data_IF_761408810330
#
_entry.id   IF_761408810330
#
_cell.length_a   1.000
_cell.length_b   1.000
_cell.length_c   1.000
_cell.angle_alpha   90.00
_cell.angle_beta   90.00
_cell.angle_gamma   90.00
#
_symmetry.space_group_name_H-M   'P 1'
#
loop_
_entity.id
_entity.type
_entity.pdbx_description
1 polymer ?
#
# COMPACT_ATOMS: atom_id res chain seq x y z
N UNK A 1 -14.47 -27.64 14.81
CA UNK A 1 -13.28 -26.89 15.22
C UNK A 1 -12.04 -27.75 14.80
N UNK A 2 -11.20 -27.18 14.06
CA UNK A 2 -10.16 -28.29 13.87
C UNK A 2 -8.89 -28.36 15.16
N UNK A 3 -8.75 -29.29 15.40
CA UNK A 3 -7.50 -29.56 16.62
C UNK A 3 -6.56 -28.48 16.47
N UNK A 4 -5.81 -27.71 17.20
CA UNK A 4 -4.77 -26.49 16.93
C UNK A 4 -3.68 -26.74 16.43
N UNK A 5 -3.46 -28.39 16.48
CA UNK A 5 -2.03 -29.15 16.13
C UNK A 5 -2.20 -30.35 15.36
N UNK A 6 -3.33 -29.77 14.06
CA UNK A 6 -2.98 -30.51 12.64
C UNK A 6 -1.77 -30.36 11.80
N UNK A 7 -1.21 -31.25 11.16
CA UNK A 7 -0.40 -30.80 10.29
C UNK A 7 -0.93 -30.27 9.26
N UNK A 8 -0.41 -29.14 8.74
CA UNK A 8 -0.33 -28.34 7.47
C UNK A 8 0.05 -28.45 6.29
N UNK A 9 -0.38 -28.67 5.31
CA UNK A 9 0.24 -28.73 4.02
C UNK A 9 0.13 -27.78 2.99
N UNK A 10 1.09 -27.56 2.18
CA UNK A 10 1.04 -26.36 1.27
C UNK A 10 2.10 -26.78 0.09
N UNK A 11 1.37 -26.10 -1.57
CA UNK A 11 2.24 -26.30 -2.21
C UNK A 11 2.83 -24.75 -3.09
N UNK A 12 3.88 -25.15 -3.61
CA UNK A 12 4.81 -24.36 -4.36
C UNK A 12 3.87 -24.04 -5.41
N UNK A 13 4.00 -22.43 -5.25
CA UNK A 13 3.80 -21.51 -6.69
C UNK A 13 4.29 -21.09 -6.71
N UNK A 14 4.55 -19.80 -6.71
CA UNK A 14 5.47 -18.73 -6.22
C UNK A 14 6.39 -18.31 -5.59
N UNK A 15 5.43 -18.91 -4.20
CA UNK A 15 5.89 -18.93 -2.99
C UNK A 15 5.03 -19.96 -2.39
N UNK A 16 5.26 -20.84 -1.30
CA UNK A 16 4.86 -21.68 -0.59
C UNK A 16 3.45 -21.34 -0.22
N UNK A 17 1.95 -22.03 -0.86
CA UNK A 17 0.59 -21.49 -0.09
C UNK A 17 -0.25 -22.74 0.70
N UNK A 18 -0.56 -22.51 1.60
CA UNK A 18 -1.49 -23.28 2.34
C UNK A 18 -2.72 -24.40 1.55
N UNK A 19 -2.60 -25.37 1.48
CA UNK A 19 -3.14 -26.36 0.65
C UNK A 19 -5.11 -25.79 1.29
N UNK A 20 -5.83 -25.92 0.80
CA UNK A 20 -7.54 -26.03 1.21
C UNK A 20 -7.52 -27.08 1.78
N UNK A 21 -8.95 -27.18 2.97
CA UNK A 21 -8.80 -28.06 4.13
C UNK A 21 -9.30 -29.57 3.58
N UNK A 22 -10.39 -29.42 2.24
CA UNK A 22 -9.86 -30.93 1.56
C UNK A 22 -8.88 -31.70 0.74
N UNK A 23 -8.21 -30.77 0.14
CA UNK A 23 -7.09 -31.18 -0.06
C UNK A 23 -5.77 -31.39 0.88
N UNK A 24 -5.45 -30.67 1.98
CA UNK A 24 -4.95 -30.79 2.82
C UNK A 24 -5.57 -32.00 3.86
N UNK A 25 -6.78 -32.60 4.34
CA UNK A 25 -7.25 -33.46 4.81
C UNK A 25 -7.16 -34.98 3.88
N UNK A 26 -6.80 -35.19 2.47
CA UNK A 26 -7.30 -35.94 1.45
C UNK A 26 -5.50 -36.49 1.53
N UNK A 27 -4.65 -35.16 1.81
CA UNK A 27 -3.14 -35.66 1.56
C UNK A 27 -2.50 -36.31 3.23
N UNK A 28 -3.46 -36.27 4.25
CA UNK A 28 -2.87 -36.86 5.41
C UNK A 28 -3.76 -37.93 5.74
N UNK A 29 -4.87 -38.54 4.55
CA UNK A 29 -5.23 -39.23 4.71
C UNK A 29 -4.24 -40.31 3.28
N UNK A 30 -3.84 -40.05 2.60
CA UNK A 30 -2.73 -40.55 1.90
C UNK A 30 -1.49 -41.09 2.79
N UNK A 31 -1.30 -39.89 3.30
CA UNK A 31 0.47 -39.85 4.13
C UNK A 31 0.27 -41.39 5.14
N UNK A 32 -0.80 -41.38 6.56
CA UNK A 32 -1.32 -41.88 7.04
C UNK A 32 -1.87 -43.70 6.49
N UNK A 33 -2.58 -43.10 5.65
CA UNK A 33 -2.39 -45.22 5.07
C UNK A 33 -1.43 -45.78 4.37
N UNK A 34 -0.28 -44.84 4.06
CA UNK A 34 1.34 -45.14 3.22
C UNK A 34 0.77 -45.27 1.82
N UNK A 35 -0.17 -44.69 1.06
CA UNK A 35 -0.40 -45.22 -0.31
C UNK A 35 0.49 -43.63 -0.76
N UNK A 36 1.21 -44.03 -1.66
CA UNK A 36 2.07 -43.15 -2.61
C UNK A 36 1.70 -41.98 -3.36
N UNK A 37 0.05 -42.75 -3.80
CA UNK A 37 -0.72 -41.65 -5.18
C UNK A 37 -2.45 -41.73 -4.82
N UNK A 38 -2.40 -40.82 -4.96
CA UNK A 38 -4.30 -40.49 -5.21
C UNK A 38 -4.39 -39.31 -5.91
N UNK A 39 -5.76 -39.57 -6.51
CA UNK A 39 -6.28 -38.35 -7.41
C UNK A 39 -7.55 -37.60 -6.33
N UNK A 40 -7.69 -36.31 -6.30
CA UNK A 40 -8.86 -35.51 -5.82
C UNK A 40 -9.28 -34.30 -6.79
N UNK A 41 -10.83 -34.84 -7.43
CA UNK A 41 -10.90 -33.14 -7.63
C UNK A 41 -11.44 -32.18 -6.99
N UNK A 42 -10.52 -31.07 -6.99
CA UNK A 42 -10.73 -29.70 -6.24
C UNK A 42 -10.81 -28.78 -7.60
N UNK A 43 -12.09 -27.78 -7.66
CA UNK A 43 -12.28 -26.66 -7.89
C UNK A 43 -12.44 -27.54 -9.47
N UNK A 44 -12.86 -28.00 -9.86
CA UNK A 44 -13.67 -28.27 -11.31
C UNK A 44 -12.51 -29.06 -11.97
N UNK A 45 -11.48 -29.38 -11.45
CA UNK A 45 -9.71 -29.60 -11.99
C UNK A 45 -9.60 -30.94 -11.16
N UNK A 46 -8.52 -32.36 -12.01
CA UNK A 46 -8.50 -33.40 -11.31
C UNK A 46 -7.08 -32.93 -11.05
N UNK A 47 -6.70 -33.01 -9.74
CA UNK A 47 -5.15 -33.21 -9.82
C UNK A 47 -4.87 -34.72 -8.77
N UNK A 48 -3.42 -35.31 -9.44
CA UNK A 48 -2.85 -36.34 -8.94
C UNK A 48 -1.61 -36.06 -7.70
N UNK A 49 -1.85 -36.82 -6.91
CA UNK A 49 -0.94 -36.26 -5.99
C UNK A 49 0.09 -37.34 -5.90
N UNK A 50 1.27 -37.44 -5.67
CA UNK A 50 2.06 -38.06 -5.31
C UNK A 50 2.87 -37.47 -4.01
N UNK A 51 2.70 -38.90 -3.15
CA UNK A 51 3.62 -38.57 -1.77
C UNK A 51 5.00 -39.24 -1.67
N UNK A 52 5.62 -39.77 -3.27
CA UNK A 52 6.58 -40.06 -2.76
C UNK A 52 7.53 -39.45 -3.45
N UNK A 53 7.10 -38.23 -4.69
CA UNK A 53 8.12 -37.72 -4.82
C UNK A 53 7.88 -35.99 -4.47
N UNK A 54 6.83 -36.17 -3.78
CA UNK A 54 6.21 -35.11 -2.39
C UNK A 54 5.89 -33.63 -3.74
N UNK A 55 5.01 -34.42 -4.95
CA UNK A 55 4.27 -33.78 -5.79
C UNK A 55 2.88 -33.72 -6.23
N UNK A 56 2.15 -32.66 -6.58
CA UNK A 56 0.92 -32.30 -7.19
C UNK A 56 1.29 -32.07 -8.27
N UNK A 57 0.04 -33.12 -9.64
CA UNK A 57 0.25 -32.49 -10.49
C UNK A 57 -1.15 -32.31 -11.40
N UNK A 58 -1.54 -31.33 -12.21
CA UNK A 58 -2.77 -30.89 -12.67
C UNK A 58 -3.03 -32.11 -13.90
N UNK A 59 -4.01 -32.63 -13.78
CA UNK A 59 -3.95 -33.20 -15.25
C UNK A 59 -4.80 -32.81 -16.83
N UNK A 60 -5.13 -31.72 -16.94
CA UNK A 60 -5.17 -30.89 -17.60
C UNK A 60 -4.28 -30.01 -18.45
N UNK A 61 -3.69 -29.18 -17.28
CA UNK A 61 -2.40 -28.92 -18.03
C UNK A 61 -1.13 -29.33 -18.17
N UNK A 62 -0.85 -30.59 -17.24
CA UNK A 62 0.38 -31.16 -16.93
C UNK A 62 1.27 -30.66 -16.40
N UNK A 63 0.60 -29.34 -15.62
CA UNK A 63 1.83 -28.83 -14.45
C UNK A 63 1.59 -29.55 -13.51
N UNK A 64 2.88 -29.86 -13.20
CA UNK A 64 3.78 -30.49 -11.93
C UNK A 64 4.05 -29.47 -10.61
N UNK A 65 3.81 -29.50 -9.24
CA UNK A 65 4.17 -28.59 -8.36
C UNK A 65 4.64 -29.42 -7.40
N UNK A 66 5.40 -28.46 -6.44
CA UNK A 66 5.74 -29.45 -5.04
C UNK A 66 5.02 -29.52 -4.16
N UNK A 67 4.98 -30.28 -3.09
CA UNK A 67 4.15 -29.82 -1.91
C UNK A 67 4.81 -30.31 -0.88
N UNK A 68 4.29 -30.24 0.11
CA UNK A 68 5.22 -29.99 1.82
C UNK A 68 4.20 -30.07 2.68
N UNK A 69 4.62 -30.83 3.61
CA UNK A 69 3.70 -31.18 4.98
C UNK A 69 4.75 -30.79 5.81
N UNK A 70 3.93 -29.36 6.74
CA UNK A 70 3.99 -29.15 8.40
C UNK A 70 3.25 -29.52 8.84
N UNK A 71 4.10 -29.98 9.70
CA UNK A 71 4.18 -30.46 11.53
C UNK A 71 5.18 -31.19 12.17
N UNK A 72 4.85 -31.70 13.49
CA UNK A 72 5.66 -31.79 14.11
C UNK A 72 5.81 -33.57 13.78
N UNK A 73 7.07 -33.88 12.81
CA UNK A 73 7.41 -34.61 12.22
C UNK A 73 7.72 -36.25 13.36
N UNK A 74 6.85 -37.01 13.49
CA UNK A 74 6.60 -38.21 14.68
C UNK A 74 8.38 -38.64 14.47
N UNK A 75 9.05 -38.75 14.21
CA UNK A 75 10.65 -39.11 14.10
C UNK A 75 11.51 -39.15 15.27
N UNK A 76 11.08 -38.21 16.26
CA UNK A 76 11.97 -38.46 17.41
C UNK A 76 11.78 -38.80 18.58
N UNK A 77 11.96 -40.50 18.09
CA UNK A 77 11.93 -41.46 19.73
C UNK A 77 13.05 -42.14 19.68
N UNK A 78 14.17 -41.71 19.42
CA UNK A 78 15.81 -42.22 20.40
C UNK A 78 16.36 -41.69 21.25
N UNK A 79 16.42 -42.00 22.66
CA UNK A 79 16.93 -41.63 23.66
C UNK A 79 18.44 -40.66 22.85
N UNK A 80 18.99 -39.43 23.41
CA UNK A 80 19.79 -39.62 23.95
C UNK A 80 20.31 -37.97 24.42
N UNK A 81 20.59 -37.46 25.84
CA UNK A 81 20.32 -36.32 26.07
C UNK A 81 21.86 -35.61 26.20
N UNK A 82 22.33 -34.99 25.55
CA UNK A 82 22.62 -33.23 25.79
C UNK A 82 22.29 -32.01 25.39
N UNK A 83 22.05 -31.16 26.37
CA UNK A 83 22.56 -29.80 26.51
C UNK A 83 21.31 -28.85 25.30
N UNK A 84 20.99 -28.60 26.22
CA UNK A 84 20.76 -26.55 26.37
C UNK A 84 20.50 -25.66 25.55
N UNK A 85 20.10 -25.86 24.22
CA UNK A 85 19.75 -25.14 23.01
C UNK A 85 19.26 -24.24 23.31
N UNK A 86 20.16 -22.89 23.35
CA UNK A 86 19.96 -21.86 23.74
C UNK A 86 19.52 -21.46 22.50
N UNK A 87 17.96 -21.02 22.87
CA UNK A 87 16.98 -20.01 21.51
C UNK A 87 17.97 -19.29 20.79
N UNK A 88 18.26 -19.46 19.82
CA UNK A 88 19.02 -18.58 18.89
C UNK A 88 18.22 -17.72 18.53
N UNK A 89 17.72 -16.76 18.97
CA UNK A 89 17.30 -15.52 18.29
C UNK A 89 17.68 -15.62 16.95
N UNK A 90 17.02 -16.26 15.91
CA UNK A 90 17.48 -15.83 14.56
C UNK A 90 16.72 -14.28 14.72
N UNK A 91 18.26 -13.31 14.66
CA UNK A 91 18.05 -11.95 14.95
C UNK A 91 16.86 -11.67 13.53
N UNK A 92 15.46 -11.54 13.63
CA UNK A 92 14.81 -10.54 13.07
C UNK A 92 15.58 -9.47 12.55
N UNK A 93 16.90 -9.55 11.25
CA UNK A 93 17.49 -8.42 10.68
C UNK A 93 16.15 -7.85 10.14
N UNK A 94 15.83 -6.77 10.51
CA UNK A 94 14.83 -5.51 10.41
C UNK A 94 15.48 -5.45 8.84
N UNK A 95 14.88 -5.84 7.65
CA UNK A 95 15.69 -5.29 6.80
C UNK A 95 15.13 -4.18 5.95
N UNK A 96 15.73 -3.35 6.65
CA UNK A 96 15.59 -1.91 5.76
C UNK A 96 15.64 -1.98 4.88
N UNK A 97 14.78 -0.93 3.99
CA UNK A 97 15.04 -0.51 2.47
C UNK A 97 15.10 0.66 2.42
N UNK A 98 15.85 1.50 1.45
CA UNK A 98 15.98 2.83 1.17
C UNK A 98 14.69 3.26 -0.01
N UNK A 99 14.04 3.62 0.27
CA UNK A 99 13.30 4.43 -1.16
C UNK A 99 13.88 6.44 -1.38
N UNK A 100 13.80 6.59 -2.32
CA UNK A 100 14.02 7.96 -3.04
C UNK A 100 12.84 8.49 -4.07
N UNK A 101 12.68 9.74 -3.20
CA UNK A 101 11.93 10.20 -4.43
C UNK A 101 12.13 10.83 -6.02
N UNK A 102 11.21 10.12 -6.47
CA UNK A 102 11.55 10.25 -8.05
C UNK A 102 10.65 10.22 -9.47
N UNK A 103 10.32 11.21 -9.78
CA UNK A 103 8.92 12.01 -10.52
C UNK A 103 7.72 11.83 -10.13
N UNK A 104 8.00 11.93 -8.90
CA UNK A 104 6.55 12.01 -8.30
C UNK A 104 6.34 10.81 -7.42
N UNK A 105 6.82 9.46 -7.57
CA UNK A 105 6.75 8.65 -6.85
C UNK A 105 8.11 8.18 -6.32
N UNK A 106 7.54 7.46 -4.80
CA UNK A 106 9.04 6.87 -3.72
C UNK A 106 9.43 5.76 -4.85
N UNK A 107 10.30 5.82 -4.87
CA UNK A 107 11.19 4.56 -5.74
C UNK A 107 12.19 3.86 -4.59
N UNK A 108 12.47 2.31 -5.03
CA UNK A 108 13.00 1.58 -4.32
C UNK A 108 14.65 1.31 -4.29
N UNK A 109 15.73 1.86 -3.77
CA UNK A 109 17.03 1.82 -4.25
C UNK A 109 16.96 0.35 -4.44
N UNK A 110 18.19 0.07 -5.05
CA UNK A 110 18.74 -1.35 -5.42
C UNK A 110 19.09 -2.06 -3.65
N UNK A 111 19.25 -3.31 -3.63
CA UNK A 111 19.55 -3.75 -2.51
C UNK A 111 20.45 -3.71 -2.02
N UNK A 112 21.51 -3.75 -2.70
CA UNK A 112 22.87 -3.19 -2.02
C UNK A 112 23.21 -1.93 -1.09
N UNK A 113 22.69 -1.43 -2.30
CA UNK A 113 22.51 0.79 -1.91
C UNK A 113 21.66 0.87 -0.50
N UNK A 114 20.61 0.28 -0.40
CA UNK A 114 19.71 0.15 0.63
C UNK A 114 20.44 -0.46 1.75
N UNK A 115 21.19 -1.58 1.98
CA UNK A 115 22.14 -2.08 2.73
C UNK A 115 23.08 -1.40 3.08
N UNK A 116 24.16 -0.74 2.43
CA UNK A 116 25.21 0.04 2.34
C UNK A 116 24.62 1.50 3.47
N UNK A 117 23.72 2.28 2.90
CA UNK A 117 23.04 3.15 3.82
C UNK A 117 22.73 2.38 4.55
N UNK A 118 22.01 1.98 5.26
CA UNK A 118 21.47 1.24 6.50
C UNK A 118 22.51 0.58 7.45
N UNK A 119 23.64 0.74 6.89
CA UNK A 119 25.11 0.26 7.55
C UNK A 119 25.70 1.45 7.84
N UNK A 120 26.08 2.29 7.26
CA UNK A 120 26.66 4.07 7.39
C UNK A 120 25.36 4.02 8.76
N UNK A 121 24.58 4.16 8.68
CA UNK A 121 23.11 4.94 9.44
C UNK A 121 23.37 4.47 11.00
N UNK A 122 23.52 2.38 10.90
CA UNK A 122 24.10 1.96 12.17
C UNK A 122 25.63 2.58 13.03
N UNK A 123 25.81 2.45 11.90
CA UNK A 123 27.34 3.36 12.71
C UNK A 123 27.24 4.46 13.16
N UNK A 124 26.03 5.41 12.76
CA UNK A 124 25.85 6.85 13.32
C UNK A 124 26.60 7.64 12.36
N UNK A 125 26.88 7.23 11.44
CA UNK A 125 27.40 8.33 10.32
C UNK A 125 26.03 9.10 9.84
N UNK A 126 26.56 10.78 9.85
CA UNK A 126 25.02 11.44 9.49
C UNK A 126 25.42 11.61 7.76
N UNK A 127 26.80 12.03 7.33
CA UNK A 127 26.68 11.74 5.62
C UNK A 127 28.03 10.81 5.19
N UNK A 128 27.87 10.45 4.45
CA UNK A 128 28.88 9.81 3.27
C UNK A 128 28.90 9.81 1.66
N UNK A 129 29.73 9.48 0.92
CA UNK A 129 29.51 9.72 -0.42
C UNK A 129 30.07 7.86 -0.49
N UNK A 130 29.14 7.32 -1.88
CA UNK A 130 29.13 6.02 -2.35
C UNK A 130 28.58 6.00 -3.83
N UNK A 131 29.31 5.12 -4.59
CA UNK A 131 28.78 4.90 -5.87
C UNK A 131 28.40 3.58 -6.83
N UNK A 132 27.17 4.02 -6.99
CA UNK A 132 26.14 3.01 -7.88
C UNK A 132 26.09 3.12 -9.26
N UNK A 133 26.22 2.34 -10.44
CA UNK A 133 26.03 2.51 -11.54
C UNK A 133 26.93 3.52 -12.49
N UNK A 134 28.11 3.73 -11.65
CA UNK A 134 28.87 4.82 -12.56
C UNK A 134 29.21 6.42 -11.95
N UNK A 135 27.94 6.12 -11.08
CA UNK A 135 27.64 7.49 -11.07
C UNK A 135 27.95 7.64 -8.83
N UNK A 136 28.26 8.66 -8.83
CA UNK A 136 28.72 8.84 -7.34
C UNK A 136 27.71 9.83 -6.81
N UNK A 137 26.95 9.39 -5.44
CA UNK A 137 26.04 10.27 -4.57
C UNK A 137 26.19 10.18 -3.53
N UNK A 138 25.95 11.40 -2.73
CA UNK A 138 26.27 11.73 -1.66
C UNK A 138 24.87 11.78 -0.63
N UNK A 139 24.95 11.16 0.49
CA UNK A 139 23.99 10.67 1.09
C UNK A 139 24.11 11.98 2.27
N UNK A 140 22.92 12.52 2.99
CA UNK A 140 22.95 12.76 4.21
C UNK A 140 22.06 12.41 5.08
N UNK A 141 21.96 11.91 5.80
CA UNK A 141 20.97 11.08 6.84
C UNK A 141 20.35 12.30 7.65
N UNK A 142 21.01 13.26 8.11
CA UNK A 142 19.98 14.33 9.37
C UNK A 142 19.50 14.92 8.14
N UNK A 143 19.45 15.30 7.17
CA UNK A 143 18.40 15.84 6.15
C UNK A 143 17.77 15.15 5.40
N UNK A 144 17.87 13.65 5.28
CA UNK A 144 17.47 12.63 4.48
C UNK A 144 17.36 12.63 2.92
N UNK A 145 18.55 12.86 2.60
CA UNK A 145 18.77 13.71 1.06
C UNK A 145 20.11 13.05 0.15
N UNK A 146 19.43 12.22 -1.01
CA UNK A 146 20.90 12.00 -1.70
C UNK A 146 20.85 13.08 -3.22
N UNK A 147 22.12 13.41 -2.85
CA UNK A 147 22.68 14.45 -4.27
C UNK A 147 23.84 13.56 -5.00
N UNK A 148 23.09 13.83 -6.19
CA UNK A 148 24.27 13.45 -7.52
C UNK A 148 25.52 14.24 -7.38
N UNK A 149 26.78 13.80 -7.30
CA UNK A 149 27.92 15.10 -6.57
C UNK A 149 28.15 15.57 -8.42
N UNK A 150 27.79 14.77 -9.24
CA UNK A 150 28.24 15.68 -10.56
C UNK A 150 27.51 16.31 -11.22
N UNK A 151 25.85 16.19 -10.99
CA UNK A 151 25.32 17.03 -11.49
C UNK A 151 24.64 18.27 -10.30
N UNK A 152 24.95 17.67 -8.84
CA UNK A 152 24.86 18.96 -7.86
C UNK A 152 23.29 18.73 -7.77
N UNK A 153 22.17 17.73 -8.03
CA UNK A 153 20.54 17.55 -8.00
C UNK A 153 20.69 16.60 -6.63
N UNK A 154 19.84 17.26 -5.81
CA UNK A 154 19.60 16.60 -4.44
C UNK A 154 17.94 16.14 -4.63
N UNK A 155 17.56 14.98 -3.88
CA UNK A 155 16.22 14.43 -3.79
C UNK A 155 16.40 13.60 -2.60
N UNK A 156 14.92 13.67 -2.11
CA UNK A 156 14.58 12.98 -0.46
C UNK A 156 14.49 11.34 -0.59
N UNK A 157 15.33 11.17 0.43
CA UNK A 157 15.06 9.54 0.54
C UNK A 157 14.14 9.55 1.77
N UNK A 158 14.21 8.06 2.13
CA UNK A 158 13.20 7.66 3.57
C UNK A 158 13.69 6.41 3.52
N UNK A 159 13.80 5.86 4.91
CA UNK A 159 14.38 4.81 5.28
C UNK A 159 13.19 3.62 6.18
N UNK A 160 12.28 2.89 5.27
CA UNK A 160 11.40 2.38 5.28
C UNK A 160 11.93 0.60 5.91
N UNK A 161 11.01 -0.41 6.56
CA UNK A 161 11.15 -1.12 6.74
C UNK A 161 10.78 -1.94 5.51
N UNK A 162 11.60 -3.18 5.11
CA UNK A 162 11.03 -3.75 3.85
C UNK A 162 9.93 -4.61 3.66
N UNK A 163 9.81 -5.10 4.97
CA UNK A 163 8.27 -5.90 5.83
C UNK A 163 7.49 -4.45 5.84
N UNK A 164 8.04 -3.15 6.21
CA UNK A 164 6.90 -2.17 6.39
C UNK A 164 7.32 -1.34 4.74
N UNK A 165 7.35 -1.89 3.92
CA UNK A 165 7.05 -1.95 2.07
C UNK A 165 6.05 -1.41 2.49
N UNK A 166 4.78 -0.75 1.56
CA UNK A 166 3.74 -0.69 1.99
C UNK A 166 3.38 -1.73 0.97
N UNK A 167 3.27 -3.02 1.10
CA UNK A 167 2.26 -3.74 1.18
C UNK A 167 1.32 -2.61 1.34
N UNK A 168 0.40 -2.07 -0.23
CA UNK A 168 -0.55 -0.78 0.61
C UNK A 168 -1.90 -1.68 1.53
N UNK A 169 -1.34 -0.95 2.69
CA UNK A 169 -2.18 -1.96 3.71
C UNK A 169 -3.25 -1.69 3.75
N UNK A 170 -3.92 -2.97 3.48
CA UNK A 170 -5.55 -3.18 2.60
C UNK A 170 -5.97 -2.42 3.58
N UNK A 171 -7.53 -2.58 3.29
CA UNK A 171 -8.37 -2.37 3.88
C UNK A 171 -8.60 -3.43 4.99
N UNK A 172 -8.12 -4.71 4.55
CA UNK A 172 -8.68 -5.59 5.78
C UNK A 172 -7.33 -5.18 6.78
N UNK A 173 -5.84 -4.87 6.88
CA UNK A 173 -5.06 -4.65 7.72
C UNK A 173 -5.66 -3.44 8.65
N UNK A 174 -6.32 -2.48 7.86
CA UNK A 174 -7.19 -1.50 8.92
C UNK A 174 -7.70 -1.86 9.95
N UNK A 175 -8.70 -2.89 9.49
CA UNK A 175 -9.76 -3.49 9.99
C UNK A 175 -9.05 -4.01 11.48
N UNK A 176 -8.05 -5.01 10.98
CA UNK A 176 -7.19 -5.72 11.68
C UNK A 176 -6.51 -5.15 13.00
N UNK A 177 -6.39 -3.80 12.14
CA UNK A 177 -5.67 -2.84 13.72
C UNK A 177 -6.68 -2.07 14.23
N UNK A 178 -7.78 -1.68 13.81
CA UNK A 178 -8.53 -1.31 14.81
C UNK A 178 -9.16 -2.58 15.39
N UNK A 179 -9.60 -3.57 15.02
CA UNK A 179 -10.03 -4.75 16.46
C UNK A 179 -9.24 -5.10 17.44
N UNK A 180 -7.95 -4.85 17.28
CA UNK A 180 -6.90 -4.57 18.21
C UNK A 180 -6.40 -3.70 19.35
N UNK A 181 -7.16 -2.73 18.98
CA UNK A 181 -7.17 -1.15 19.44
C UNK A 181 -8.67 -1.12 19.93
N UNK A 182 -9.20 -1.35 19.40
CA UNK A 182 -10.84 -1.48 20.09
C UNK A 182 -11.42 -2.23 20.93
N UNK A 183 -11.50 -1.47 22.25
CA UNK A 183 -12.12 -2.74 23.57
C UNK A 183 -13.14 -3.17 23.44
N UNK A 184 -14.43 -2.94 22.49
CA UNK A 184 -16.19 -3.05 22.17
C UNK A 184 -16.17 -3.92 20.68
N UNK A 185 -14.94 -3.90 19.71
CA UNK A 185 -14.36 -3.57 18.75
C UNK A 185 -15.80 -3.21 17.78
N UNK A 186 -16.59 -2.12 18.23
CA UNK A 186 -16.98 -1.26 17.03
C UNK A 186 -16.76 -0.17 16.98
N UNK A 187 -16.03 0.56 18.34
CA UNK A 187 -15.66 2.10 18.01
C UNK A 187 -14.20 2.20 18.84
N UNK A 188 -14.04 2.98 18.22
CA UNK A 188 -12.35 3.65 18.93
C UNK A 188 -12.67 4.68 19.98
N UNK A 189 -12.45 4.76 21.12
CA UNK A 189 -12.57 5.73 21.97
C UNK A 189 -11.20 6.42 22.43
N UNK A 190 -11.43 7.41 23.22
CA UNK A 190 -10.11 8.18 23.36
C UNK A 190 -9.49 7.20 24.39
N UNK A 191 -10.09 6.78 24.67
CA UNK A 191 -9.16 5.46 25.98
C UNK A 191 -8.08 4.35 25.03
N UNK A 192 -8.93 4.14 24.24
CA UNK A 192 -8.35 3.13 23.24
C UNK A 192 -7.87 4.15 22.59
N UNK A 193 -7.63 4.77 22.00
CA UNK A 193 -6.24 5.52 21.50
C UNK A 193 -5.13 5.72 22.30
N UNK A 194 -5.49 6.21 23.24
CA UNK A 194 -4.32 6.43 24.57
C UNK A 194 -3.47 5.90 24.69
N UNK A 195 -4.16 4.19 24.57
CA UNK A 195 -3.64 3.04 25.28
C UNK A 195 -3.23 2.42 23.90
N UNK A 196 -3.47 2.62 22.89
CA UNK A 196 -2.58 2.15 21.96
C UNK A 196 -0.91 3.57 21.48
N UNK A 197 -1.14 4.10 22.15
CA UNK A 197 0.47 5.53 22.06
C UNK A 197 1.75 4.98 22.57
N UNK A 198 2.69 4.82 22.23
CA UNK A 198 3.58 4.74 23.01
C UNK A 198 3.78 5.39 24.37
N UNK A 199 4.12 4.98 25.64
CA UNK A 199 3.69 5.50 26.77
C UNK A 199 5.52 6.04 26.62
N UNK A 200 5.56 7.12 25.97
CA UNK A 200 6.60 8.08 26.50
C UNK A 200 6.09 9.56 25.96
N UNK A 201 6.48 10.18 26.94
CA UNK A 201 6.14 11.82 26.78
C UNK A 201 5.11 12.88 27.52
N UNK A 202 4.75 14.13 27.91
CA UNK A 202 4.11 14.58 28.33
C UNK A 202 2.42 13.90 28.27
N UNK A 203 2.06 13.47 29.33
CA UNK A 203 0.46 12.61 29.06
C UNK A 203 -0.40 14.31 29.04
N UNK A 204 -0.04 15.22 28.92
CA UNK A 204 -0.90 16.30 28.35
C UNK A 204 -0.86 16.44 27.39
N UNK A 205 0.14 16.78 26.14
CA UNK A 205 0.33 16.23 24.75
C UNK A 205 0.18 15.31 24.36
N UNK A 206 0.42 13.91 24.75
CA UNK A 206 -0.42 13.10 24.55
C UNK A 206 -1.95 13.41 24.17
N UNK A 207 -2.46 13.41 25.24
CA UNK A 207 -4.05 13.73 25.66
C UNK A 207 -4.66 14.94 24.07
N UNK A 208 -3.77 15.56 23.76
CA UNK A 208 -4.40 16.90 23.32
C UNK A 208 -4.13 16.54 21.33
N UNK A 209 -2.99 15.61 21.50
CA UNK A 209 -2.64 15.02 20.31
C UNK A 209 -3.90 13.69 20.07
N UNK A 210 -4.16 12.77 20.77
CA UNK A 210 -5.15 11.74 20.64
C UNK A 210 -6.53 12.94 20.62
N UNK A 211 -6.59 13.30 20.62
CA UNK A 211 -7.64 14.41 20.96
C UNK A 211 -8.26 14.85 19.35
N UNK A 212 -6.75 15.58 18.60
CA UNK A 212 -7.04 15.91 17.61
C UNK A 212 -6.96 14.95 16.74
N UNK A 213 -6.23 14.06 16.73
CA UNK A 213 -6.54 12.93 15.67
C UNK A 213 -7.82 12.15 15.70
N UNK A 214 -8.20 12.50 16.82
CA UNK A 214 -9.90 11.57 17.07
C UNK A 214 -11.24 12.22 15.95
N UNK A 215 -10.65 13.85 16.51
CA UNK A 215 -11.33 14.85 15.93
C UNK A 215 -11.13 14.69 13.93
N UNK A 216 -9.87 15.02 13.76
CA UNK A 216 -9.36 14.75 12.23
C UNK A 216 -10.05 13.19 11.81
N UNK A 217 -10.42 12.05 12.13
CA UNK A 217 -11.09 10.67 11.82
C UNK A 217 -12.54 10.79 11.91
N UNK A 218 -12.94 11.85 12.91
CA UNK A 218 -14.52 11.42 13.42
C UNK A 218 -15.23 12.27 12.11
N UNK A 219 -15.03 12.15 11.30
CA UNK A 219 -16.24 13.06 9.59
C UNK A 219 -17.60 12.91 10.51
N UNK A 220 -18.56 12.24 10.81
CA UNK A 220 -19.83 12.64 11.33
C UNK A 220 -20.04 13.44 12.74
N UNK A 221 -19.00 13.76 12.96
CA UNK A 221 -19.16 15.11 13.97
C UNK A 221 -19.36 14.24 15.27
N UNK A 222 -19.68 12.83 15.35
CA UNK A 222 -19.50 12.17 16.57
C UNK A 222 -18.07 12.58 17.59
N UNK A 223 -18.69 13.27 18.82
CA UNK A 223 -17.71 13.61 19.25
C UNK A 223 -16.99 12.41 20.02
N UNK A 224 -15.65 11.79 19.93
CA UNK A 224 -14.73 11.08 20.38
C UNK A 224 -14.93 9.70 20.24
N UNK A 225 -15.62 9.48 19.42
CA UNK A 225 -15.91 7.95 19.06
C UNK A 225 -15.98 7.91 17.54
N UNK A 226 -15.14 7.49 16.94
CA UNK A 226 -14.79 6.72 15.63
C UNK A 226 -15.30 5.04 15.48
N UNK A 227 -16.22 4.85 14.15
CA UNK A 227 -16.31 3.47 13.93
C UNK A 227 -15.19 3.07 13.00
N UNK A 228 -15.27 2.05 12.58
CA UNK A 228 -14.43 1.07 11.58
C UNK A 228 -14.09 2.20 10.06
N UNK A 229 -15.65 2.37 9.78
CA UNK A 229 -15.49 2.76 8.24
C UNK A 229 -14.54 4.33 8.29
N UNK A 230 -14.71 5.14 9.54
CA UNK A 230 -14.35 6.39 9.80
C UNK A 230 -12.63 6.10 9.89
N UNK A 231 -12.05 5.26 10.40
CA UNK A 231 -11.11 4.44 10.44
C UNK A 231 -10.12 4.05 9.49
N UNK A 232 -10.76 3.33 8.57
CA UNK A 232 -10.80 2.60 7.87
C UNK A 232 -10.18 4.29 6.41
N UNK A 233 -11.57 4.72 6.52
CA UNK A 233 -11.14 6.22 5.63
C UNK A 233 -10.00 7.05 6.20
N UNK A 234 -9.64 6.89 7.07
CA UNK A 234 -8.54 8.15 7.72
C UNK A 234 -7.33 7.11 7.65
N UNK A 235 -7.05 6.37 7.58
CA UNK A 235 -5.85 5.89 7.13
C UNK A 235 -5.34 5.17 5.22
N UNK A 236 -6.53 4.74 5.13
CA UNK A 236 -6.68 5.19 3.64
C UNK A 236 -6.32 6.08 2.91
N UNK A 237 -6.93 7.43 3.22
CA UNK A 237 -6.19 9.02 3.18
C UNK A 237 -4.78 9.31 3.21
N UNK A 238 -4.53 8.93 4.64
CA UNK A 238 -2.82 9.06 4.82
C UNK A 238 -2.18 8.25 4.12
N UNK A 239 -2.58 7.35 3.50
CA UNK A 239 -1.63 6.50 3.04
C UNK A 239 -1.55 7.13 1.21
N UNK A 240 -2.71 7.22 0.30
CA UNK A 240 -2.88 7.71 -0.76
C UNK A 240 -3.18 9.40 -1.00
N UNK A 241 -3.22 9.82 0.13
CA UNK A 241 -3.31 11.35 -0.07
C UNK A 241 -2.02 12.15 -0.14
N UNK A 242 -1.89 13.15 -1.24
CA UNK A 242 -0.74 13.93 -1.94
C UNK A 242 -0.29 14.43 -0.42
N UNK A 243 -1.21 15.23 -0.17
CA UNK A 243 -0.83 15.92 1.35
C UNK A 243 -1.85 15.77 2.55
N UNK A 244 -1.77 16.40 3.80
CA UNK A 244 -2.49 16.56 4.64
C UNK A 244 -3.86 17.50 4.15
N UNK A 245 -3.48 19.12 3.70
CA UNK A 245 -4.32 19.31 3.08
C UNK A 245 -5.29 18.87 2.07
N UNK A 246 -4.50 18.11 0.34
CA UNK A 246 -5.37 17.81 0.09
C UNK A 246 -6.79 16.14 0.67
N UNK A 247 -5.88 15.77 1.81
CA UNK A 247 -7.11 14.60 2.87
C UNK A 247 -7.79 15.57 3.60
N UNK A 248 -7.47 16.81 4.13
CA UNK A 248 -8.47 17.65 4.72
C UNK A 248 -10.06 18.13 3.46
N UNK A 249 -9.53 18.51 2.08
CA UNK A 249 -10.34 19.10 1.44
C UNK A 249 -11.40 17.93 1.13
N UNK A 250 -10.97 17.03 1.01
CA UNK A 250 -11.94 15.31 0.75
C UNK A 250 -12.75 15.36 1.69
N UNK A 251 -12.00 15.33 2.94
CA UNK A 251 -12.98 14.97 4.13
C UNK A 251 -14.11 16.09 4.19
N UNK A 252 -13.85 17.35 3.89
CA UNK A 252 -14.82 18.36 4.39
C UNK A 252 -15.84 18.41 2.95
N UNK A 253 -15.81 18.15 2.01
CA UNK A 253 -16.58 17.82 1.17
C UNK A 253 -17.57 16.09 1.50
N UNK A 254 -16.78 15.08 1.74
CA UNK A 254 -17.94 14.34 2.37
C UNK A 254 -17.95 14.52 3.54
N UNK A 255 -17.77 15.24 4.59
CA UNK A 255 -18.74 15.49 5.73
C UNK A 255 -19.94 16.26 5.36
N UNK A 256 -19.47 17.27 4.38
CA UNK A 256 -20.88 17.66 3.42
C UNK A 256 -21.92 16.48 3.17
N UNK A 257 -21.64 15.16 2.46
CA UNK A 257 -22.36 14.52 1.70
C UNK A 257 -22.78 13.64 2.66
N UNK A 258 -22.18 13.54 3.95
CA UNK A 258 -22.51 12.09 5.02
C UNK A 258 -23.66 13.28 5.94
N UNK A 259 -23.72 14.49 6.11
CA UNK A 259 -24.64 14.91 6.47
C UNK A 259 -26.27 14.89 5.40
N UNK A 260 -26.27 14.56 4.42
CA UNK A 260 -26.91 14.20 3.24
C UNK A 260 -27.21 12.68 3.98
N UNK A 261 -26.57 11.97 3.52
CA UNK A 261 -26.75 10.28 3.77
C UNK A 261 -25.18 9.96 4.45
N UNK A 262 -25.73 9.47 5.46
CA UNK A 262 -24.99 8.55 6.71
C UNK A 262 -23.95 7.49 5.96
N UNK A 263 -24.54 6.50 5.07
CA UNK A 263 -23.92 5.55 4.56
C UNK A 263 -23.13 5.24 3.56
N UNK A 264 -22.92 7.11 2.96
CA UNK A 264 -22.26 7.19 1.64
C UNK A 264 -20.51 7.05 1.64
N UNK A 265 -19.81 6.38 2.93
CA UNK A 265 -18.23 6.72 2.54
C UNK A 265 -18.36 4.94 2.88
N UNK A 266 -19.07 4.50 3.32
CA UNK A 266 -19.53 2.58 3.34
C UNK A 266 -19.87 2.32 2.10
N UNK A 267 -20.20 2.92 1.64
CA UNK A 267 -20.49 2.75 0.01
C UNK A 267 -19.66 2.85 -1.04
N UNK A 268 -18.96 4.44 -0.37
CA UNK A 268 -17.61 4.33 -1.55
C UNK A 268 -16.26 3.34 -1.23
N UNK A 269 -16.27 3.14 0.33
CA UNK A 269 -15.15 1.70 0.68
C UNK A 269 -15.74 0.82 -0.43
N UNK A 270 -16.68 0.22 -0.35
CA UNK A 270 -17.15 -0.60 -1.00
C UNK A 270 -17.15 -1.15 -2.63
N UNK A 271 -17.59 0.17 -2.94
CA UNK A 271 -17.13 0.20 -4.64
C UNK A 271 -15.81 0.41 -4.94
N UNK A 272 -14.47 1.00 -3.76
CA UNK A 272 -13.84 0.84 -4.24
C UNK A 272 -13.06 -0.35 -4.13
N UNK A 273 -12.94 -1.27 -3.14
CA UNK A 273 -12.38 -2.50 -2.73
C UNK A 273 -12.80 -2.92 -4.12
N UNK A 274 -14.64 -3.50 -3.88
CA UNK A 274 -14.83 -4.18 -5.56
C UNK A 274 -14.04 -4.12 -6.48
N UNK A 275 -14.12 -2.62 -7.04
CA UNK A 275 -13.36 -2.65 -8.56
C UNK A 275 -11.77 -2.52 -8.37
N UNK A 276 -11.07 -2.15 -7.34
CA UNK A 276 -9.79 -2.88 -7.38
C UNK A 276 -9.41 -4.12 -7.39
N UNK A 277 -10.60 -4.84 -6.93
CA UNK A 277 -10.38 -6.37 -6.63
C UNK A 277 -10.58 -7.15 -7.93
N UNK A 278 -11.96 -6.68 -8.62
CA UNK A 278 -12.76 -6.92 -10.50
C UNK A 278 -10.77 -6.67 -11.40
N UNK A 279 -10.03 -6.02 -11.19
CA UNK A 279 -9.21 -5.70 -11.83
C UNK A 279 -7.69 -5.62 -11.29
N UNK A 280 -7.56 -6.71 -10.50
CA UNK A 280 -6.26 -6.64 -9.99
C UNK A 280 -5.99 -7.93 -11.38
N UNK A 281 -4.44 -7.62 -11.78
CA UNK A 281 -3.61 -8.47 -12.44
C UNK A 281 -3.56 -9.52 -11.89
N UNK A 282 -4.07 -11.00 -12.31
CA UNK A 282 -4.16 -12.68 -11.71
C UNK A 282 -2.42 -12.47 -11.32
N UNK A 283 -2.15 -12.36 -9.70
CA UNK A 283 -0.80 -12.46 -9.76
C UNK A 283 -0.02 -11.00 -9.18
N UNK A 284 -0.72 -9.83 -9.52
CA UNK A 284 -0.25 -8.77 -8.66
C UNK A 284 -0.65 -8.97 -6.75
N UNK A 285 0.57 -8.58 -6.40
CA UNK A 285 0.49 -8.83 -4.74
C UNK A 285 -1.02 -7.87 -4.32
N UNK A 286 -1.55 -6.67 -5.15
CA UNK A 286 -2.27 -6.13 -4.38
C UNK A 286 -3.21 -5.75 -5.53
N UNK A 287 -4.63 -5.78 -5.45
CA UNK A 287 -5.68 -4.61 -5.82
C UNK A 287 -5.35 -3.41 -6.08
N UNK A 288 -5.32 -2.81 -7.40
CA UNK A 288 -5.03 -1.58 -7.42
C UNK A 288 -6.16 -1.48 -8.80
N UNK A 289 -7.09 0.30 -8.11
CA UNK A 289 -8.00 0.29 -8.95
C UNK A 289 -7.39 1.08 -10.56
N UNK A 290 -7.88 -0.04 -11.39
CA UNK A 290 -7.52 0.52 -13.22
C UNK A 290 -8.81 1.71 -13.53
N UNK A 291 -8.33 2.46 -14.37
CA UNK A 291 -9.10 3.74 -15.20
C UNK A 291 -10.29 2.31 -15.69
N UNK A 292 -10.37 1.45 -16.16
CA UNK A 292 -11.51 0.64 -16.38
C UNK A 292 -12.08 0.07 -15.36
N UNK A 293 -11.70 -0.34 -14.38
CA UNK A 293 -12.31 -0.70 -12.69
C UNK A 293 -13.35 0.50 -12.40
N UNK A 294 -12.83 1.85 -12.19
CA UNK A 294 -13.35 2.89 -11.66
C UNK A 294 -14.45 2.91 -13.06
N UNK A 295 -14.68 2.91 -14.20
CA UNK A 295 -15.80 2.60 -15.04
C UNK A 295 -16.37 1.96 -14.90
N UNK A 296 -16.36 0.65 -14.78
CA UNK A 296 -17.05 -0.55 -14.10
C UNK A 296 -18.04 0.02 -12.82
N UNK A 297 -16.68 0.55 -12.02
CA UNK A 297 -17.84 0.93 -10.20
C UNK A 297 -18.96 1.80 -10.45
N UNK A 298 -18.78 3.25 -11.47
CA UNK A 298 -19.31 4.42 -11.90
C UNK A 298 -20.64 3.33 -12.59
N UNK A 299 -20.43 2.59 -13.43
CA UNK A 299 -21.85 1.81 -14.10
C UNK A 299 -22.44 0.93 -13.20
N UNK A 300 -22.16 0.19 -12.55
CA UNK A 300 -22.83 -0.40 -11.31
C UNK A 300 -23.52 0.33 -10.29
N UNK A 301 -22.73 1.60 -10.43
CA UNK A 301 -23.45 2.60 -9.46
C UNK A 301 -24.95 3.54 -10.10
N UNK A 302 -24.43 3.81 -11.47
CA UNK A 302 -25.19 4.29 -11.85
C UNK A 302 -26.75 3.21 -12.26
N UNK A 303 -26.18 1.56 -12.71
CA UNK A 303 -27.42 0.98 -12.85
C UNK A 303 -27.84 0.75 -11.38
N UNK A 304 -27.64 0.97 -10.08
CA UNK A 304 -28.40 1.01 -8.76
C UNK A 304 -29.76 1.45 -9.08
N UNK A 305 -30.72 0.73 -8.62
CA UNK A 305 -32.06 1.40 -8.52
C UNK A 305 -32.26 2.56 -7.26
N UNK A 306 -31.34 2.81 -6.45
CA UNK A 306 -31.19 3.22 -5.07
C UNK A 306 -30.47 4.60 -5.69
N UNK A 307 -31.45 6.45 -5.77
CA UNK A 307 -31.19 7.25 -5.43
C UNK A 307 -30.09 7.85 -5.21
N UNK A 308 -28.84 7.53 -4.84
CA UNK A 308 -27.39 8.25 -4.38
C UNK A 308 -27.03 8.85 -4.34
N UNK A 309 -26.25 10.09 -3.85
CA UNK A 309 -25.41 11.67 -4.07
C UNK A 309 -24.19 11.41 -5.39
N UNK A 310 -23.62 9.95 -4.78
CA UNK A 310 -22.47 9.62 -5.56
C UNK A 310 -22.70 9.51 -7.50
N UNK A 311 -24.12 8.88 -7.59
CA UNK A 311 -24.78 8.94 -8.79
C UNK A 311 -24.84 9.80 -9.80
N UNK A 312 -25.00 10.73 -9.51
CA UNK A 312 -24.81 11.84 -10.95
C UNK A 312 -23.23 12.42 -10.95
N UNK A 313 -22.03 11.55 -10.18
CA UNK A 313 -21.12 12.07 -10.34
C UNK A 313 -20.39 11.01 -11.45
N UNK A 314 -20.99 9.75 -10.82
CA UNK A 314 -20.27 8.50 -11.78
C UNK A 314 -21.19 8.82 -13.32
N UNK A 315 -22.36 9.48 -13.00
CA UNK A 315 -23.38 9.57 -14.86
C UNK A 315 -22.61 10.77 -15.68
N UNK A 316 -21.77 11.63 -14.81
CA UNK A 316 -20.81 12.33 -15.69
C UNK A 316 -19.57 12.14 -16.04
N UNK A 317 -18.99 11.20 -15.01
CA UNK A 317 -17.57 10.62 -15.81
C UNK A 317 -17.85 9.65 -17.22
N UNK A 318 -19.07 8.85 -16.52
CA UNK A 318 -19.15 7.64 -17.85
C UNK A 318 -19.59 8.97 -19.63
N UNK A 319 -20.19 9.61 -18.63
CA UNK A 319 -20.94 10.69 -20.28
C UNK A 319 -19.55 11.34 -20.97
N UNK A 320 -18.81 11.61 -20.15
CA UNK A 320 -17.40 12.34 -19.93
C UNK A 320 -16.57 11.65 -21.04
N UNK A 321 -16.55 9.98 -20.53
CA UNK A 321 -15.67 9.20 -21.30
C UNK A 321 -16.27 8.36 -21.98
N UNK A 322 -17.72 8.67 -22.49
CA UNK A 322 -18.35 8.18 -23.95
C UNK A 322 -18.02 9.63 -25.27
N UNK A 323 -17.62 10.91 -24.54
CA UNK A 323 -18.02 11.86 -25.31
C UNK A 323 -16.65 12.37 -26.25
N UNK A 324 -15.59 12.25 -25.34
CA UNK A 324 -14.23 12.96 -25.07
C UNK A 324 -13.17 11.90 -25.56
N UNK A 325 -13.82 10.46 -24.93
CA UNK A 325 -12.36 9.49 -24.74
C UNK A 325 -11.32 9.09 -24.15
N UNK A 326 -11.17 11.04 -23.50
CA UNK A 326 -9.47 10.78 -23.22
C UNK A 326 -9.97 11.17 -21.55
N UNK A 327 -11.02 10.63 -20.67
CA UNK A 327 -10.92 11.34 -19.25
C UNK A 327 -9.79 10.42 -18.29
N UNK A 328 -9.32 9.39 -18.83
CA UNK A 328 -8.46 8.32 -18.01
C UNK A 328 -7.45 7.83 -18.41
N UNK A 329 -6.00 7.76 -18.98
CA UNK A 329 -5.32 6.99 -19.37
C UNK A 329 -5.60 5.62 -19.23
N UNK A 330 -5.76 5.07 -20.29
CA UNK A 330 -5.79 3.60 -19.96
C UNK A 330 -5.24 2.83 -19.13
N UNK A 331 -3.69 2.89 -18.79
CA UNK A 331 -2.40 3.04 -17.92
C UNK A 331 -2.77 3.23 -16.75
N UNK A 332 -3.26 4.23 -16.41
CA UNK A 332 -3.34 5.41 -15.00
C UNK A 332 -4.06 4.57 -13.75
N UNK A 333 -3.09 3.99 -12.63
CA UNK A 333 -3.40 3.27 -11.79
C UNK A 333 -3.82 4.63 -10.77
N UNK A 334 -5.11 4.22 -9.95
CA UNK A 334 -5.92 5.08 -9.14
C UNK A 334 -6.01 4.55 -8.18
N UNK A 335 -5.73 5.35 -7.03
CA UNK A 335 -6.05 4.98 -5.36
C UNK A 335 -7.29 5.47 -4.96
N UNK A 336 -7.42 5.22 -3.10
CA UNK A 336 -8.60 5.57 -3.18
C UNK A 336 -8.69 7.10 -2.43
N UNK A 337 -7.79 8.26 -2.67
CA UNK A 337 -7.98 9.79 -2.91
C UNK A 337 -8.43 10.05 -4.16
N UNK A 338 -7.58 9.40 -5.31
CA UNK A 338 -8.60 9.54 -6.40
C UNK A 338 -10.07 9.03 -7.11
N UNK A 339 -10.08 8.02 -5.97
CA UNK A 339 -11.33 7.33 -6.18
C UNK A 339 -12.86 8.70 -5.61
N UNK A 340 -12.00 8.51 -4.44
CA UNK A 340 -12.98 9.64 -3.81
C UNK A 340 -13.22 11.10 -3.93
N UNK A 341 -12.04 11.73 -4.85
CA UNK A 341 -12.46 12.92 -5.45
C UNK A 341 -13.43 12.52 -6.68
N UNK A 342 -13.55 11.93 -7.55
CA UNK A 342 -14.37 11.11 -8.96
C UNK A 342 -15.38 11.42 -7.89
N UNK A 343 -16.00 10.62 -7.23
CA UNK A 343 -17.14 9.98 -6.73
C UNK A 343 -17.72 11.11 -6.15
N UNK A 344 -16.98 12.06 -5.72
CA UNK A 344 -17.55 13.51 -4.70
C UNK A 344 -17.54 14.60 -5.81
N UNK A 345 -17.51 14.59 -6.94
CA UNK A 345 -17.56 15.19 -8.13
C UNK A 345 -16.48 16.30 -8.32
N UNK A 346 -15.36 15.85 -7.92
CA UNK A 346 -13.90 17.18 -8.15
C UNK A 346 -13.67 16.94 -9.93
N UNK A 347 -13.79 17.60 -10.19
CA UNK A 347 -13.05 18.31 -11.25
C UNK A 347 -11.74 17.86 -11.78
N UNK A 348 -11.00 17.09 -12.68
CA UNK A 348 -9.49 17.33 -13.16
C UNK A 348 -9.63 18.23 -14.07
N UNK A 349 -8.35 18.86 -13.88
CA UNK A 349 -8.33 19.70 -14.69
C UNK A 349 -6.75 19.56 -15.25
N UNK A 350 -6.34 19.66 -16.70
CA UNK A 350 -5.19 20.13 -17.05
C UNK A 350 -3.96 21.11 -16.56
N UNK A 351 -3.33 20.69 -16.00
CA UNK A 351 -2.10 22.05 -15.01
C UNK A 351 -0.97 22.34 -15.86
N UNK A 352 -0.61 23.01 -16.88
CA UNK A 352 0.67 23.05 -17.59
C UNK A 352 1.60 24.09 -16.33
N UNK A 353 2.91 23.13 -15.99
CA UNK A 353 4.00 24.45 -15.72
C UNK A 353 4.79 24.63 -16.73
N UNK A 354 4.50 26.02 -16.83
CA UNK A 354 5.49 26.68 -17.39
C UNK A 354 6.23 27.60 -16.91
N UNK A 355 7.84 26.79 -17.74
CA UNK A 355 9.01 27.00 -17.15
C UNK A 355 9.73 27.73 -18.42
N UNK A 356 10.27 29.12 -18.05
CA UNK A 356 10.59 30.27 -19.18
C UNK A 356 11.93 30.84 -18.16
N UNK A 357 12.83 31.34 -19.12
CA UNK A 357 14.38 31.98 -18.64
C UNK A 357 13.84 33.49 -18.82
N UNK A 358 13.51 33.79 -17.61
CA UNK A 358 13.13 35.58 -18.02
C UNK A 358 14.42 36.58 -18.12
N UNK A 359 15.47 36.24 -18.13
CA UNK A 359 17.05 36.64 -18.74
C UNK A 359 16.98 36.38 -20.26
N UNK A 360 16.12 35.84 -21.06
CA UNK A 360 16.39 35.51 -22.89
C UNK A 360 17.53 35.37 -22.59
N UNK A 361 18.46 34.13 -22.12
CA UNK A 361 19.80 33.39 -21.82
C UNK A 361 20.99 34.53 -21.38
N UNK A 362 20.79 35.77 -20.99
CA UNK A 362 21.80 37.19 -20.63
C UNK A 362 22.23 36.92 -19.36
N UNK A 363 21.88 35.87 -18.41
CA UNK A 363 21.98 35.62 -16.92
C UNK A 363 23.29 34.26 -17.35
N UNK A 364 23.03 33.73 -18.46
CA UNK A 364 24.39 33.08 -18.60
C UNK A 364 25.91 33.64 -18.88
N UNK A 365 25.35 34.85 -19.74
CA UNK A 365 26.93 35.63 -20.60
C UNK A 365 27.16 36.56 -19.16
N UNK A 366 26.39 37.06 -18.36
CA UNK A 366 26.50 38.11 -17.43
C UNK A 366 26.60 37.84 -16.45
N UNK A 367 26.04 36.85 -15.83
CA UNK A 367 25.83 37.00 -13.96
C UNK A 367 26.97 36.23 -13.44
N UNK A 368 28.07 35.85 -14.40
CA UNK A 368 29.05 35.81 -13.02
C UNK A 368 30.22 37.54 -13.03
N UNK A 369 30.15 38.21 -13.52
CA UNK A 369 30.49 39.58 -13.60
C UNK A 369 29.59 40.60 -12.66
N UNK A 370 27.88 40.20 -12.65
CA UNK A 370 26.96 41.07 -12.81
C UNK A 370 27.28 41.10 -10.80
N UNK A 371 26.81 39.21 -10.51
CA UNK A 371 26.77 39.09 -9.26
C UNK A 371 27.57 37.96 -8.15
N UNK A 372 28.76 37.73 -9.63
CA UNK A 372 29.83 36.65 -8.73
C UNK A 372 29.83 35.16 -9.01
N UNK A 373 28.74 34.67 -9.48
CA UNK A 373 28.12 33.57 -9.84
C UNK A 373 27.86 33.08 -11.10
N UNK A 374 27.94 32.73 -11.46
CA UNK A 374 27.61 31.91 -13.13
C UNK A 374 26.08 31.02 -13.00
N UNK A 375 25.02 31.55 -13.92
CA UNK A 375 24.08 30.83 -13.67
C UNK A 375 23.57 30.50 -15.01
N UNK A 376 22.76 29.35 -15.06
CA UNK A 376 22.21 29.14 -17.27
C UNK A 376 21.10 30.22 -17.30
N UNK A 377 20.11 30.71 -17.06
CA UNK A 377 19.25 31.29 -16.69
C UNK A 377 18.73 31.83 -15.68
N UNK A 378 17.31 32.62 -15.40
CA UNK A 378 16.52 33.15 -14.71
C UNK A 378 15.49 32.34 -14.75
N UNK A 379 15.01 31.28 -14.18
CA UNK A 379 13.55 30.56 -14.30
C UNK A 379 12.73 31.58 -13.37
N UNK A 380 11.78 31.47 -13.92
CA UNK A 380 9.90 31.71 -13.94
C UNK A 380 9.21 30.68 -14.06
N UNK A 381 8.83 30.31 -12.97
CA UNK A 381 7.45 29.13 -13.10
C UNK A 381 6.49 29.32 -12.75
N UNK A 382 5.00 29.91 -14.05
CA UNK A 382 3.87 29.38 -14.13
C UNK A 382 2.93 28.36 -14.10
N UNK A 383 2.07 28.62 -12.63
CA UNK A 383 1.11 27.31 -12.89
C UNK A 383 0.16 27.64 -13.85
N UNK A 384 -0.35 27.15 -15.41
CA UNK A 384 -1.06 27.67 -15.68
C UNK A 384 -2.55 26.12 -15.81
N UNK A 385 -3.65 26.90 -15.40
CA UNK A 385 -4.57 25.71 -15.53
C UNK A 385 -5.59 25.73 -15.74
N UNK A 386 -5.78 24.96 -17.11
CA UNK A 386 -6.37 24.87 -18.05
C UNK A 386 -8.19 24.21 -17.79
N UNK A 387 -8.82 25.73 -17.82
CA UNK A 387 -9.97 25.66 -17.54
C UNK A 387 -11.47 25.17 -18.82
N UNK A 388 -12.10 23.79 -19.10
CA UNK A 388 -12.70 23.81 -19.97
C UNK A 388 -13.89 24.52 -20.37
N UNK A 389 -14.56 24.86 -19.30
CA UNK A 389 -15.72 25.84 -19.14
C UNK A 389 -15.93 27.03 -19.03
N UNK A 390 -14.43 27.93 -19.10
CA UNK A 390 -14.43 29.01 -19.09
C UNK A 390 -13.71 29.89 -20.99
#
# INVERSE_FOLDING_TARGET
MAAPDAPKWEVQLDTWKDLGVEEAEFLEQLWRSKELRGSLRCRGQVYVFDIEKMTQTNTISNKVRTIRRIGPSSEEATNDVPEIARCKSQSMEVALVVEVWLAGEWKRLAKEESNEIVRHQEKGETAFEFSSRGTSYRIDLRHMTQTNVKSNRTRTIRIVDRFAAPEAMGFDAFRLAFRERSTDGKALTLEDMRNSWPDEGDPTLLDLTVKSVLKEMGLRGNSGLVDMTEWDHFWALERDGPSHVSAQEVNEQLALALKKDPQVLGRMQMHFEAAAAEFGREGAEEPVLSSQGLLRACERLVASPQNVLEKQWAAELIRKHQADGEVLEEDETLNYYDFLNVMLGRKRFKVHLWMYDISDGFAERWSWLLLGQSFKGIWHTGVVVEWPDK
#
